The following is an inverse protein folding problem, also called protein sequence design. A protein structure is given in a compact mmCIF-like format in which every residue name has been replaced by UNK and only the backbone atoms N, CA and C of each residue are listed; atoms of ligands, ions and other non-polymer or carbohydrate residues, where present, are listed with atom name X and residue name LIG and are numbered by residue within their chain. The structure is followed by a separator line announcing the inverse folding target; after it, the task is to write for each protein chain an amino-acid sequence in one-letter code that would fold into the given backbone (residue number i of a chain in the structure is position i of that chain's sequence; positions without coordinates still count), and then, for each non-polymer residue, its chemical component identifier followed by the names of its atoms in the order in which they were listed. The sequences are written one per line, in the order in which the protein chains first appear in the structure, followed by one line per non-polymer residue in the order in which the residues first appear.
data_IF_037792978970
#
_entry.id   IF_037792978970
#
_cell.length_a   1.000
_cell.length_b   1.000
_cell.length_c   1.000
_cell.angle_alpha   90.00
_cell.angle_beta   90.00
_cell.angle_gamma   90.00
#
_symmetry.space_group_name_H-M   'P 1'
#
loop_
_entity.id
_entity.type
_entity.pdbx_description
1 polymer ?
#
# COMPACT_ATOMS: atom_id res chain seq x y z
N UNK A 1 13.53 4.25 -42.79
CA UNK A 1 14.22 4.40 -41.78
C UNK A 1 13.49 5.95 -41.11
N UNK A 2 13.20 5.58 -39.92
CA UNK A 2 12.64 6.80 -39.38
C UNK A 2 13.72 7.47 -38.35
N UNK A 3 14.49 8.18 -38.54
CA UNK A 3 15.06 9.08 -37.61
C UNK A 3 14.86 9.51 -36.38
N UNK A 4 14.94 8.84 -35.24
CA UNK A 4 14.50 9.34 -34.39
C UNK A 4 15.32 10.90 -33.56
N UNK A 5 14.49 11.58 -33.87
CA UNK A 5 14.60 13.49 -33.89
C UNK A 5 15.13 13.47 -32.26
N UNK A 6 15.76 14.67 -31.45
CA UNK A 6 16.60 14.46 -30.39
C UNK A 6 15.26 14.47 -29.38
N UNK A 7 14.36 15.57 -29.99
CA UNK A 7 12.88 16.03 -29.40
C UNK A 7 11.73 15.25 -29.38
N UNK A 8 11.91 14.14 -30.17
CA UNK A 8 11.26 12.92 -30.20
C UNK A 8 11.48 11.83 -28.66
N UNK A 9 13.02 11.83 -29.01
CA UNK A 9 13.86 10.93 -27.57
C UNK A 9 13.17 12.02 -25.98
N UNK A 10 13.52 13.22 -26.33
CA UNK A 10 13.29 13.84 -24.78
C UNK A 10 11.91 13.82 -24.82
N UNK A 11 11.01 13.65 -25.53
CA UNK A 11 9.25 13.60 -25.42
C UNK A 11 9.46 12.35 -24.71
N UNK A 12 9.77 11.10 -25.69
CA UNK A 12 9.64 9.59 -25.16
C UNK A 12 10.04 9.30 -23.79
N UNK A 13 11.33 10.16 -23.65
CA UNK A 13 12.53 9.89 -22.63
C UNK A 13 11.02 10.77 -21.14
N UNK A 14 10.71 11.94 -21.25
CA UNK A 14 9.68 12.84 -20.23
C UNK A 14 8.53 11.59 -20.48
N UNK A 15 8.11 11.14 -21.26
CA UNK A 15 6.43 10.22 -21.16
C UNK A 15 7.36 9.00 -20.14
N UNK A 16 8.54 8.17 -20.43
CA UNK A 16 9.04 7.09 -20.22
C UNK A 16 9.15 7.33 -18.30
N UNK A 17 9.66 8.71 -18.25
CA UNK A 17 10.13 9.13 -16.64
C UNK A 17 8.93 9.03 -15.57
N UNK A 18 7.78 9.16 -16.01
CA UNK A 18 6.61 9.61 -15.18
C UNK A 18 5.60 8.25 -15.14
N UNK A 19 5.65 7.15 -15.68
CA UNK A 19 5.15 5.72 -15.05
C UNK A 19 5.75 6.00 -14.15
N UNK A 20 4.14 5.55 -13.26
CA UNK A 20 3.98 5.17 -11.58
C UNK A 20 5.12 4.01 -11.23
N UNK A 21 5.28 3.46 -12.10
CA UNK A 21 6.20 2.32 -11.81
C UNK A 21 8.00 3.04 -11.76
N UNK A 22 8.02 3.60 -12.69
CA UNK A 22 9.53 4.76 -12.06
C UNK A 22 9.68 5.46 -11.17
N UNK A 23 8.06 6.33 -10.81
CA UNK A 23 8.89 6.99 -9.42
C UNK A 23 8.26 6.02 -8.04
N UNK A 24 7.55 4.36 -8.37
CA UNK A 24 7.28 3.68 -7.60
C UNK A 24 7.80 2.39 -7.88
N UNK A 25 9.15 2.11 -7.66
CA UNK A 25 9.68 0.89 -8.18
C UNK A 25 9.59 -0.27 -7.56
N UNK A 26 9.02 0.20 -5.86
CA UNK A 26 8.40 -0.96 -5.37
C UNK A 26 6.93 -1.57 -6.11
N UNK A 27 6.96 -2.70 -6.56
CA UNK A 27 5.30 -3.25 -6.78
C UNK A 27 4.48 -2.61 -5.96
N UNK A 28 4.87 -3.58 -4.45
CA UNK A 28 4.37 -3.69 -3.58
C UNK A 28 3.16 -1.75 -3.22
N UNK A 29 4.15 -0.50 -3.48
CA UNK A 29 3.27 0.73 -2.50
C UNK A 29 2.53 1.04 -4.21
N UNK A 30 2.92 0.04 -5.22
CA UNK A 30 2.23 0.63 -7.04
C UNK A 30 0.62 0.02 -6.25
N UNK A 31 1.00 -1.14 -5.85
CA UNK A 31 -0.77 -2.14 -5.42
C UNK A 31 -1.66 -1.31 -4.37
N UNK A 32 -0.91 -0.50 -3.15
CA UNK A 32 -1.51 -0.09 -2.41
C UNK A 32 -2.06 1.26 -2.61
N UNK A 33 -1.10 1.65 -3.65
CA UNK A 33 -2.09 3.35 -3.88
C UNK A 33 -3.08 3.08 -5.14
N UNK A 34 -2.88 1.72 -5.80
CA UNK A 34 -4.14 1.07 -6.25
C UNK A 34 -5.26 0.74 -5.43
N UNK A 35 -5.27 0.10 -5.01
CA UNK A 35 -6.15 -0.06 -3.20
C UNK A 35 -7.03 0.87 -2.98
N UNK A 36 -6.08 1.62 -2.05
CA UNK A 36 -6.76 3.17 -1.50
C UNK A 36 -7.11 4.35 -2.82
N UNK A 37 -6.62 4.20 -3.67
CA UNK A 37 -7.43 5.11 -4.76
C UNK A 37 -8.81 3.98 -5.04
N UNK A 38 -9.25 3.16 -5.23
CA UNK A 38 -10.14 2.11 -5.60
C UNK A 38 -11.46 2.39 -4.29
N UNK A 39 -10.62 2.37 -3.11
CA UNK A 39 -11.54 2.48 -1.97
C UNK A 39 -11.52 4.01 -1.61
N UNK A 40 -11.10 4.68 -2.62
CA UNK A 40 -11.36 6.40 -2.55
C UNK A 40 -10.52 7.10 -1.07
N UNK A 41 -9.91 6.36 -0.67
CA UNK A 41 -8.38 7.19 0.10
C UNK A 41 -7.82 8.00 -0.89
N UNK A 42 -7.46 8.89 0.15
CA UNK A 42 -6.40 9.73 -0.82
C UNK A 42 -4.88 9.70 -0.79
N UNK A 43 -4.32 9.93 -1.94
CA UNK A 43 -2.94 9.39 -1.55
C UNK A 43 -1.96 9.39 0.16
N UNK A 44 -2.63 10.93 0.01
CA UNK A 44 -1.75 11.14 1.83
C UNK A 44 -2.13 9.99 2.65
N UNK A 45 -3.20 9.55 2.82
CA UNK A 45 -3.67 8.24 3.85
C UNK A 45 -2.81 7.20 3.03
N UNK A 46 -2.67 7.36 1.83
CA UNK A 46 -1.83 5.26 1.29
C UNK A 46 -0.39 5.78 1.86
N UNK A 47 0.18 6.93 1.66
CA UNK A 47 1.27 6.85 2.35
C UNK A 47 1.69 7.26 4.06
N UNK A 48 0.62 7.26 4.51
CA UNK A 48 0.17 6.76 5.99
C UNK A 48 0.08 5.34 6.22
N UNK A 49 -0.63 4.48 5.27
CA UNK A 49 -0.81 3.46 5.61
C UNK A 49 0.47 2.88 4.93
N UNK A 50 1.01 3.12 4.12
CA UNK A 50 2.27 2.54 3.88
C UNK A 50 3.31 2.62 5.13
N UNK A 51 3.39 3.71 5.66
CA UNK A 51 4.46 4.05 6.88
C UNK A 51 4.29 3.49 8.14
N UNK A 52 2.64 3.12 7.85
CA UNK A 52 2.33 2.17 9.20
C UNK A 52 2.54 0.84 9.22
N UNK A 53 2.44 0.18 7.58
CA UNK A 53 2.68 -0.88 7.18
C UNK A 53 4.25 -1.49 7.66
N UNK A 54 4.89 -0.46 6.72
CA UNK A 54 6.74 -0.48 7.16
C UNK A 54 6.83 -0.59 8.35
N UNK A 55 6.69 -0.15 8.89
CA UNK A 55 6.60 -0.33 10.25
C UNK A 55 6.34 -1.51 11.21
N UNK A 56 4.96 -1.77 11.01
CA UNK A 56 4.17 -3.14 11.68
C UNK A 56 4.94 -4.42 11.04
N UNK A 57 5.26 -4.57 9.80
CA UNK A 57 6.30 -5.23 8.64
C UNK A 57 7.71 -5.83 9.11
N UNK A 58 8.14 -6.10 10.28
CA UNK A 58 8.97 -6.37 11.16
C UNK A 58 10.04 -7.23 10.37
N UNK A 59 9.25 -8.58 9.80
CA UNK A 59 10.20 -8.82 9.37
C UNK A 59 10.47 -9.46 7.81
N UNK A 60 9.75 -8.05 6.87
CA UNK A 60 10.16 -8.01 6.06
C UNK A 60 9.55 -8.79 4.69
N UNK A 61 8.26 -9.32 5.41
CA UNK A 61 7.70 -10.70 4.40
C UNK A 61 6.81 -10.28 3.58
N UNK A 62 6.27 -8.77 3.17
CA UNK A 62 5.26 -8.21 2.26
C UNK A 62 4.12 -8.69 2.85
N UNK A 63 3.99 -9.12 3.83
CA UNK A 63 2.70 -9.26 4.68
C UNK A 63 2.01 -8.97 5.53
N UNK A 64 0.66 -8.77 6.11
CA UNK A 64 0.55 -8.59 7.15
C UNK A 64 -0.15 -9.49 8.06
N UNK A 65 0.31 -10.05 9.18
CA UNK A 65 -0.37 -11.10 10.04
C UNK A 65 -1.54 -10.87 10.74
N UNK A 66 -2.20 -10.85 11.17
CA UNK A 66 -3.00 -10.01 12.18
C UNK A 66 -2.62 -9.43 13.26
N UNK A 67 -1.73 -9.71 14.04
CA UNK A 67 -1.15 -9.13 15.30
C UNK A 67 -0.02 -7.50 14.39
N UNK A 68 -0.09 -7.22 12.91
CA UNK A 68 0.67 -6.73 12.09
C UNK A 68 -0.23 -5.80 12.10
N UNK A 69 -1.25 -6.08 11.43
CA UNK A 69 -2.30 -5.76 11.24
C UNK A 69 -2.91 -4.32 12.35
N UNK A 70 -2.95 -5.70 13.74
CA UNK A 70 -3.68 -4.71 14.74
C UNK A 70 -2.92 -3.40 15.28
N UNK A 71 -1.99 -3.70 14.56
CA UNK A 71 -0.72 -2.68 15.09
C UNK A 71 -0.85 -1.56 14.37
N UNK A 72 -0.61 -1.50 12.64
CA UNK A 72 -1.18 -0.82 12.16
C UNK A 72 -2.58 0.45 12.16
N UNK A 73 -3.66 -0.65 12.74
CA UNK A 73 -5.22 -0.52 12.74
C UNK A 73 -4.85 0.67 14.51
N UNK A 74 -4.23 0.03 15.19
CA UNK A 74 -4.37 0.81 16.65
C UNK A 74 -3.52 2.52 16.14
N UNK A 75 -2.44 2.56 15.33
CA UNK A 75 -1.81 3.33 15.00
C UNK A 75 -2.10 4.54 14.04
N UNK A 76 -3.37 4.10 13.13
CA UNK A 76 -3.94 4.65 12.43
C UNK A 76 -5.41 5.46 13.14
N UNK A 77 -5.68 4.50 14.06
CA UNK A 77 -6.87 5.12 14.79
C UNK A 77 -5.97 5.88 16.23
N UNK A 78 -5.11 5.87 16.16
CA UNK A 78 -4.54 6.49 17.36
C UNK A 78 -4.71 6.38 18.50
N UNK A 79 -5.15 4.50 19.01
CA UNK A 79 -6.07 4.10 20.02
C UNK A 79 -4.75 3.05 20.41
N UNK A 80 -4.60 3.04 21.96
CA UNK A 80 -3.49 1.66 22.20
C UNK A 80 -4.35 0.70 21.66
N UNK A 81 -3.37 -0.47 21.59
CA UNK A 81 -3.67 -2.16 20.90
C UNK A 81 -4.57 -2.51 21.92
N UNK A 82 -4.24 -2.14 23.35
CA UNK A 82 -5.62 -2.51 24.75
C UNK A 82 -6.38 -2.24 24.29
N UNK A 83 -6.69 -0.96 23.88
CA UNK A 83 -8.52 0.12 23.45
C UNK A 83 -9.07 -0.84 22.08
N UNK A 84 -8.43 -1.55 21.32
CA UNK A 84 -8.49 -2.03 20.41
C UNK A 84 -10.32 -3.24 20.39
N UNK A 85 -10.95 -2.89 20.24
CA UNK A 85 -12.62 -3.07 20.02
C UNK A 85 -12.22 -4.49 19.15
N UNK A 86 -12.04 -5.99 19.91
CA UNK A 86 -12.17 -7.18 19.14
C UNK A 86 -13.03 -7.14 18.35
N UNK A 87 -14.27 -7.08 18.45
CA UNK A 87 -15.42 -7.70 17.65
C UNK A 87 -15.24 -6.37 15.78
N UNK A 88 -14.66 -5.54 16.37
CA UNK A 88 -14.86 -4.52 14.99
C UNK A 88 -13.46 -5.18 14.35
N UNK A 89 -12.82 -5.06 15.23
CA UNK A 89 -11.13 -5.27 14.85
C UNK A 89 -11.16 -7.18 13.90
N UNK A 90 -12.20 -7.74 14.28
CA UNK A 90 -12.65 -8.73 13.33
C UNK A 90 -13.70 -9.09 12.38
N UNK A 91 -14.33 -7.69 12.44
CA UNK A 91 -15.55 -7.40 11.22
C UNK A 91 -14.30 -6.75 10.13
N UNK A 92 -13.33 -6.05 10.46
CA UNK A 92 -12.35 -5.06 9.67
C UNK A 92 -11.09 -6.43 9.10
N UNK A 93 -10.69 -7.27 10.10
CA UNK A 93 -9.94 -8.60 9.57
C UNK A 93 -10.91 -9.30 8.37
N UNK A 94 -11.73 -9.38 8.71
CA UNK A 94 -12.52 -10.48 8.08
C UNK A 94 -12.76 -9.67 6.41
N UNK A 95 -12.79 -8.61 6.50
CA UNK A 95 -13.52 -7.89 5.32
C UNK A 95 -12.27 -7.90 4.52
N UNK A 96 -11.24 -7.52 4.86
CA UNK A 96 -9.80 -7.61 4.26
C UNK A 96 -9.03 -8.81 3.76
N UNK A 97 -9.50 -9.83 4.87
CA UNK A 97 -8.53 -11.33 4.64
C UNK A 97 -9.78 -12.34 3.72
N UNK A 98 -10.83 -11.82 3.12
CA UNK A 98 -11.63 -12.32 1.96
C UNK A 98 -10.91 -13.71 1.13
N UNK A 99 -9.66 -14.15 1.43
CA UNK A 99 -9.05 -15.61 1.30
C UNK A 99 -9.23 -16.68 2.24
N UNK A 100 -8.96 -15.68 3.65
CA UNK A 100 -8.84 -16.34 4.40
C UNK A 100 -7.46 -17.27 4.61
N UNK A 101 -6.46 -16.52 4.28
CA UNK A 101 -5.12 -16.53 4.06
C UNK A 101 -4.59 -16.60 5.52
N UNK A 102 -4.98 -15.79 6.38
CA UNK A 102 -4.53 -15.29 7.64
C UNK A 102 -3.71 -14.40 7.53
N UNK A 103 -2.94 -13.82 6.33
CA UNK A 103 -2.10 -12.90 5.95
C UNK A 103 -2.97 -11.99 4.96
N UNK A 104 -2.80 -10.61 5.64
CA UNK A 104 -3.63 -9.78 4.75
C UNK A 104 -2.18 -9.30 3.75
N UNK A 105 -2.44 -9.82 2.14
CA UNK A 105 -2.03 -9.47 1.21
C UNK A 105 -2.27 -7.59 0.82
N UNK A 106 -1.30 -7.29 1.16
CA UNK A 106 -1.73 -5.52 0.54
C UNK A 106 -0.80 -5.76 -0.75
N UNK A 107 -0.88 -6.50 -1.32
CA UNK A 107 -0.22 -6.92 -2.92
C UNK A 107 -1.53 -7.83 -3.63
#
# INVERSE_FOLDING_TARGET
DIELTEDDFVSWYNNKQWSEEIMVPDPQERKLRRFCKQQGFKITDVERVKAAFDKADKDGSGYLDQQEFQQVYSKLEGIDISQVNETKFRILWQEVDEDFSGSIDLL
#
